data_IF_136265789781
#
_entry.id   IF_136265789781
#
_cell.length_a   1.000
_cell.length_b   1.000
_cell.length_c   1.000
_cell.angle_alpha   90.00
_cell.angle_beta   90.00
_cell.angle_gamma   90.00
#
_symmetry.space_group_name_H-M   'P 1'
#
loop_
_entity.id
_entity.type
_entity.pdbx_description
1 polymer ?
#
# COMPACT_ATOMS: atom_id res chain seq x y z
N UNK A 1 -11.52 -3.14 27.95
CA UNK A 1 -11.48 -4.45 27.29
C UNK A 1 -10.17 -5.08 27.50
N UNK A 2 -10.30 -6.69 27.58
CA UNK A 2 -9.36 -6.90 27.67
C UNK A 2 -9.85 -7.91 26.50
N UNK A 3 -8.98 -7.33 25.20
CA UNK A 3 -9.64 -8.30 24.33
C UNK A 3 -7.76 -9.37 23.78
N UNK A 4 -7.94 -10.37 24.31
CA UNK A 4 -7.09 -11.60 24.04
C UNK A 4 -7.25 -12.22 22.52
N UNK A 5 -5.97 -12.05 21.56
CA UNK A 5 -5.26 -12.02 20.63
C UNK A 5 -4.54 -13.53 21.00
N UNK A 6 -5.33 -14.35 20.14
CA UNK A 6 -4.51 -15.78 19.76
C UNK A 6 -3.28 -15.55 18.63
N UNK A 7 -1.82 -15.14 18.80
CA UNK A 7 -0.99 -15.89 17.51
C UNK A 7 -0.54 -16.46 17.13
N UNK A 8 -0.24 -17.25 15.53
CA UNK A 8 0.42 -18.71 15.86
C UNK A 8 1.69 -17.99 15.06
N UNK A 9 2.88 -18.21 15.35
CA UNK A 9 4.52 -17.82 14.59
C UNK A 9 4.47 -19.26 14.83
N UNK A 10 6.20 -19.17 14.00
CA UNK A 10 6.79 -20.23 13.64
C UNK A 10 7.79 -19.97 14.79
N UNK A 11 8.24 -21.50 15.53
CA UNK A 11 8.69 -21.70 16.81
C UNK A 11 10.17 -20.42 17.00
N UNK A 12 11.00 -21.01 15.66
CA UNK A 12 12.08 -19.64 15.45
C UNK A 12 12.11 -18.28 15.67
N UNK A 13 10.80 -17.35 15.38
CA UNK A 13 10.65 -16.56 15.86
C UNK A 13 10.03 -16.10 17.08
N UNK A 14 9.18 -17.05 17.83
CA UNK A 14 8.47 -17.25 18.99
C UNK A 14 10.24 -17.25 19.76
N UNK A 15 10.84 -17.73 19.48
CA UNK A 15 12.43 -18.03 20.64
C UNK A 15 12.94 -17.02 20.58
N UNK A 16 12.93 -16.42 19.43
CA UNK A 16 14.00 -15.07 19.28
C UNK A 16 13.17 -13.83 20.25
N UNK A 17 11.88 -13.93 20.02
CA UNK A 17 11.22 -12.53 20.82
C UNK A 17 11.30 -12.85 22.34
N UNK A 18 10.79 -14.11 22.57
CA UNK A 18 11.02 -14.28 24.41
C UNK A 18 12.45 -14.35 24.54
N UNK A 19 13.56 -14.08 23.95
CA UNK A 19 14.77 -13.89 24.40
C UNK A 19 15.13 -12.79 24.47
N UNK A 20 14.49 -11.66 23.46
CA UNK A 20 14.55 -9.70 23.67
C UNK A 20 14.00 -9.72 24.76
N UNK A 21 12.62 -10.09 25.01
CA UNK A 21 11.62 -10.07 26.10
C UNK A 21 11.92 -10.14 27.44
N UNK A 22 12.89 -11.57 27.47
CA UNK A 22 13.51 -11.74 28.64
C UNK A 22 14.57 -10.93 29.02
N UNK A 23 15.39 -10.05 27.68
CA UNK A 23 16.51 -9.43 27.72
C UNK A 23 15.71 -7.72 28.07
N UNK A 24 14.62 -7.82 27.70
CA UNK A 24 14.19 -6.43 28.59
C UNK A 24 13.53 -6.38 29.69
N UNK A 25 13.71 -7.87 30.46
CA UNK A 25 12.71 -8.21 32.12
C UNK A 25 10.82 -7.90 31.65
N UNK A 26 10.48 -7.92 30.10
CA UNK A 26 8.65 -7.74 29.99
C UNK A 26 8.53 -8.89 29.51
N UNK A 27 7.01 -9.46 29.87
CA UNK A 27 6.76 -10.37 29.48
C UNK A 27 6.42 -10.88 27.84
N UNK A 28 6.28 -11.53 27.49
CA UNK A 28 6.21 -11.55 25.46
C UNK A 28 5.02 -10.35 25.00
N UNK A 29 4.04 -10.38 25.78
CA UNK A 29 2.85 -10.28 25.69
C UNK A 29 3.29 -8.53 25.25
N UNK A 30 3.90 -8.17 26.32
CA UNK A 30 3.89 -6.25 26.12
C UNK A 30 5.38 -6.24 25.42
N UNK A 31 6.19 -6.79 25.30
CA UNK A 31 6.95 -6.38 24.25
C UNK A 31 6.59 -6.71 22.76
N UNK A 32 5.72 -7.46 22.50
CA UNK A 32 5.25 -7.45 21.12
C UNK A 32 4.56 -6.71 20.86
N UNK A 33 3.44 -5.80 21.93
CA UNK A 33 2.74 -4.60 22.00
C UNK A 33 3.47 -3.24 21.83
N UNK A 34 4.90 -3.40 22.60
CA UNK A 34 5.88 -2.20 22.32
C UNK A 34 6.48 -2.11 20.94
N UNK A 35 6.34 -3.64 20.32
CA UNK A 35 6.73 -3.27 18.75
C UNK A 35 5.69 -3.00 17.83
N UNK A 36 4.36 -3.50 17.91
CA UNK A 36 3.34 -2.94 17.34
C UNK A 36 3.13 -1.71 17.25
N UNK A 37 2.93 -0.81 18.42
CA UNK A 37 2.87 0.10 19.34
C UNK A 37 3.54 1.50 18.64
N UNK A 38 5.31 0.89 18.70
CA UNK A 38 6.02 1.80 17.66
C UNK A 38 5.82 1.72 16.55
N UNK A 39 5.46 0.70 16.13
CA UNK A 39 5.18 0.25 14.21
C UNK A 39 4.37 0.84 13.64
N UNK A 40 3.26 1.10 14.53
CA UNK A 40 1.75 1.97 14.42
C UNK A 40 1.99 3.49 14.53
N UNK A 41 3.19 3.47 15.42
CA UNK A 41 2.83 5.19 15.36
C UNK A 41 2.18 5.90 16.65
N UNK A 42 1.90 4.77 17.62
CA UNK A 42 0.93 4.59 18.49
C UNK A 42 1.36 5.45 19.99
N UNK A 43 2.86 5.62 20.05
CA UNK A 43 3.63 6.08 21.44
C UNK A 43 3.54 8.15 20.38
N UNK A 44 2.80 8.90 21.09
CA UNK A 44 3.04 10.27 21.30
C UNK A 44 4.38 10.83 21.61
N UNK A 45 5.10 11.50 20.51
CA UNK A 45 5.88 11.86 20.69
C UNK A 45 5.94 12.85 21.84
N UNK A 46 6.33 12.63 22.80
CA UNK A 46 6.64 13.79 23.40
C UNK A 46 8.31 14.53 23.31
N UNK A 47 8.04 15.49 22.56
CA UNK A 47 8.14 16.76 22.35
C UNK A 47 7.97 18.14 22.94
N UNK A 48 8.34 17.71 24.28
CA UNK A 48 8.31 18.90 25.21
C UNK A 48 9.20 20.07 24.43
N UNK A 49 8.97 21.25 23.62
CA UNK A 49 9.77 22.38 24.24
C UNK A 49 8.77 23.49 23.12
N UNK A 50 9.32 24.35 24.20
CA UNK A 50 8.42 26.36 23.91
C UNK A 50 8.69 26.51 22.92
N UNK A 51 7.47 27.40 22.36
CA UNK A 51 7.03 28.60 21.65
C UNK A 51 8.28 29.21 20.57
N UNK A 52 8.04 29.08 19.18
CA UNK A 52 8.11 30.02 18.20
C UNK A 52 6.63 30.68 16.96
N UNK A 53 5.93 30.81 17.49
CA UNK A 53 5.33 31.37 16.59
C UNK A 53 5.45 32.40 15.55
N UNK A 54 5.90 31.63 14.38
CA UNK A 54 6.53 31.53 12.77
C UNK A 54 5.14 32.19 11.97
N UNK A 55 4.57 32.85 11.76
CA UNK A 55 3.42 32.67 10.61
C UNK A 55 3.79 31.66 9.93
N UNK A 56 2.78 30.92 10.06
CA UNK A 56 2.27 29.33 9.58
C UNK A 56 1.63 30.12 7.61
N UNK A 57 2.53 30.22 7.11
CA UNK A 57 2.28 30.00 5.73
C UNK A 57 1.39 28.60 5.63
N UNK A 58 -0.27 28.74 5.92
CA UNK A 58 -0.97 27.37 5.75
C UNK A 58 -0.31 26.83 4.66
N UNK A 59 0.58 25.82 4.55
CA UNK A 59 1.03 24.88 3.40
C UNK A 59 -0.36 24.11 4.12
N UNK A 60 -1.44 23.87 3.36
CA UNK A 60 -2.11 23.02 3.63
C UNK A 60 -1.28 22.25 3.54
N UNK A 61 -1.28 21.29 3.88
CA UNK A 61 -0.35 19.82 3.83
C UNK A 61 -2.02 18.93 3.69
N UNK A 62 -2.43 18.79 2.65
CA UNK A 62 -3.19 18.11 2.02
C UNK A 62 -2.71 16.66 2.81
N UNK A 63 -3.39 16.56 3.53
CA UNK A 63 -3.87 15.11 4.63
C UNK A 63 -4.23 14.22 3.42
N UNK A 64 -4.28 13.90 2.19
CA UNK A 64 -4.79 13.02 0.62
C UNK A 64 -3.88 12.46 0.84
N UNK A 65 -3.17 11.31 1.84
CA UNK A 65 -1.93 10.12 1.64
C UNK A 65 -3.08 8.80 1.36
N UNK A 66 -3.88 8.87 -0.13
CA UNK A 66 -4.27 7.53 -0.37
C UNK A 66 -3.10 6.53 -0.59
N UNK A 67 -2.06 7.10 -0.95
CA UNK A 67 -0.69 6.32 -0.77
C UNK A 67 -0.37 5.78 0.76
N UNK A 68 -0.61 6.19 1.85
CA UNK A 68 -0.43 5.35 3.15
C UNK A 68 -1.46 4.67 3.43
N UNK A 69 -3.09 4.81 2.45
CA UNK A 69 -4.15 3.45 2.70
C UNK A 69 -3.44 1.97 2.72
N UNK A 70 -4.23 1.53 3.35
CA UNK A 70 -4.00 0.06 3.10
C UNK A 70 -4.72 -0.39 1.39
N UNK A 71 -5.60 0.05 0.97
CA UNK A 71 -6.17 0.09 -0.46
C UNK A 71 -4.82 0.46 -1.69
N UNK A 72 -4.15 1.50 -1.30
CA UNK A 72 -3.28 1.75 -2.12
C UNK A 72 -2.11 0.34 -1.50
N UNK A 73 -1.61 0.26 -0.95
CA UNK A 73 -0.29 -1.13 -0.46
C UNK A 73 -1.25 -2.41 -1.08
N UNK A 74 -2.54 -2.73 -1.31
CA UNK A 74 -3.18 -3.72 -1.69
C UNK A 74 -3.16 -3.50 -3.61
N UNK A 75 -3.06 -2.06 -3.71
CA UNK A 75 -3.09 -1.95 -5.33
C UNK A 75 -1.88 -2.05 -5.80
N UNK A 76 -0.68 -2.30 -5.20
CA UNK A 76 0.67 -2.24 -5.59
C UNK A 76 0.87 -3.48 -5.49
N UNK A 77 0.13 -3.80 -4.76
CA UNK A 77 0.68 -5.75 -4.39
C UNK A 77 -0.20 -6.56 -5.58
N UNK A 78 -1.45 -5.72 -5.93
CA UNK A 78 -2.00 -6.37 -6.97
C UNK A 78 -1.14 -6.48 -8.73
N UNK A 79 -1.02 -4.81 -8.67
CA UNK A 79 -0.12 -4.51 -9.85
C UNK A 79 0.98 -5.28 -10.05
N UNK A 80 1.54 -5.56 -8.98
CA UNK A 80 3.27 -6.32 -9.25
C UNK A 80 2.63 -7.99 -9.17
N UNK A 81 2.07 -8.38 -8.77
CA UNK A 81 1.70 -9.79 -9.11
C UNK A 81 1.29 -10.17 -10.35
N UNK A 82 0.54 -9.26 -10.82
CA UNK A 82 -0.22 -8.82 -12.27
C UNK A 82 0.97 -8.78 -13.21
N UNK A 83 1.98 -8.26 -12.90
CA UNK A 83 3.30 -7.65 -13.64
C UNK A 83 3.87 -9.25 -14.20
N UNK A 84 4.01 -10.23 -12.89
CA UNK A 84 4.50 -11.30 -12.94
C UNK A 84 3.89 -12.71 -13.39
N UNK A 85 2.45 -12.42 -13.41
CA UNK A 85 1.20 -13.40 -13.71
C UNK A 85 0.10 -12.64 -14.21
N UNK A 86 0.09 -12.54 -15.79
CA UNK A 86 -0.74 -11.61 -16.62
C UNK A 86 -2.34 -11.72 -16.64
N UNK A 87 -2.40 -13.61 -16.52
CA UNK A 87 -3.76 -13.77 -16.46
C UNK A 87 -4.16 -14.03 -15.35
N UNK A 88 -5.27 -13.76 -15.17
CA UNK A 88 -6.20 -12.91 -14.02
C UNK A 88 -7.57 -14.09 -14.34
N UNK A 89 -7.40 -15.22 -12.89
CA UNK A 89 -8.08 -15.95 -12.35
C UNK A 89 -9.39 -15.39 -11.21
N UNK A 90 -9.32 -14.30 -10.75
CA UNK A 90 -10.22 -13.90 -9.49
C UNK A 90 -11.73 -13.61 -10.56
N UNK A 91 -12.33 -13.29 -9.48
CA UNK A 91 -13.70 -13.24 -9.77
C UNK A 91 -13.74 -11.45 -10.12
N UNK A 92 -15.11 -11.27 -11.00
CA UNK A 92 -15.44 -9.88 -11.42
C UNK A 92 -15.89 -8.95 -10.38
N UNK A 93 -16.36 -9.87 -9.10
CA UNK A 93 -16.23 -8.58 -8.13
C UNK A 93 -15.01 -8.01 -7.17
N UNK A 94 -13.96 -9.01 -7.26
CA UNK A 94 -12.67 -8.78 -7.23
C UNK A 94 -11.97 -7.90 -8.00
N UNK A 95 -12.07 -8.04 -9.13
CA UNK A 95 -11.50 -7.16 -10.35
C UNK A 95 -12.42 -5.66 -10.34
N UNK A 96 -13.58 -5.47 -10.12
CA UNK A 96 -14.37 -4.10 -9.78
C UNK A 96 -13.44 -3.69 -8.53
N UNK A 97 -13.34 -4.35 -7.39
CA UNK A 97 -12.50 -3.72 -5.80
C UNK A 97 -11.46 -3.29 -6.26
N UNK A 98 -10.54 -3.77 -7.44
CA UNK A 98 -9.57 -2.87 -8.14
C UNK A 98 -9.25 -1.89 -8.94
N UNK A 99 -10.94 -2.28 -9.88
CA UNK A 99 -11.12 -0.86 -10.23
C UNK A 99 -11.35 0.76 -9.67
N UNK A 100 -11.86 0.29 -8.82
CA UNK A 100 -12.20 1.15 -7.70
C UNK A 100 -10.94 1.27 -6.96
N UNK A 101 -10.10 0.69 -7.01
CA UNK A 101 -9.05 1.50 -6.01
C UNK A 101 -7.98 2.57 -7.32
N UNK A 102 -8.00 1.76 -8.63
CA UNK A 102 -7.32 2.65 -9.58
C UNK A 102 -8.01 3.76 -9.36
N UNK A 103 -9.36 4.04 -9.57
CA UNK A 103 -9.82 5.36 -9.77
C UNK A 103 -9.83 5.83 -8.27
N UNK A 104 -9.35 5.73 -7.34
CA UNK A 104 -9.30 6.32 -6.00
C UNK A 104 -7.21 6.76 -6.15
N UNK A 105 -6.62 6.09 -6.46
CA UNK A 105 -5.03 6.00 -7.28
C UNK A 105 -4.87 7.46 -8.42
N UNK A 106 -6.09 7.30 -9.08
CA UNK A 106 -6.32 8.68 -10.08
C UNK A 106 -6.57 10.13 -9.40
N UNK A 107 -7.77 9.98 -8.99
CA UNK A 107 -8.50 10.99 -8.48
C UNK A 107 -8.28 11.66 -6.64
N UNK A 108 -7.31 10.61 -5.81
CA UNK A 108 -7.61 11.15 -4.91
C UNK A 108 -5.69 10.93 -4.20
N UNK A 109 -4.94 10.34 -4.79
CA UNK A 109 -3.38 10.51 -4.88
C UNK A 109 -3.03 12.04 -5.24
N UNK A 110 -1.97 12.07 -4.80
CA UNK A 110 -1.09 13.47 -4.54
C UNK A 110 0.03 13.16 -5.86
N UNK A 111 0.02 11.91 -6.61
CA UNK A 111 0.94 11.93 -7.52
C UNK A 111 0.72 12.86 -8.93
N UNK A 112 2.09 12.58 -9.33
CA UNK A 112 2.20 13.55 -10.89
C UNK A 112 0.74 13.17 -12.16
N UNK A 113 0.86 14.19 -12.80
CA UNK A 113 -0.34 14.32 -13.66
C UNK A 113 0.25 12.96 -14.67
N UNK A 114 1.61 12.98 -15.12
CA UNK A 114 2.15 11.79 -15.62
C UNK A 114 1.96 10.39 -15.17
N UNK A 115 2.41 10.01 -13.74
CA UNK A 115 2.15 8.99 -13.38
C UNK A 115 0.23 8.45 -13.21
N UNK A 116 -0.72 9.23 -13.08
CA UNK A 116 -2.00 9.37 -13.20
C UNK A 116 -2.64 9.10 -14.38
N UNK A 117 -1.77 9.61 -15.65
CA UNK A 117 -2.22 8.93 -17.41
C UNK A 117 -1.19 7.30 -16.91
N UNK A 118 -0.27 6.98 -16.13
CA UNK A 118 -0.37 5.56 -16.54
C UNK A 118 -1.39 4.78 -15.48
N UNK A 119 -2.05 5.36 -14.39
CA UNK A 119 -2.90 4.25 -13.88
C UNK A 119 -4.30 4.58 -14.87
N UNK A 120 -4.46 5.37 -15.32
CA UNK A 120 -5.48 5.61 -16.43
C UNK A 120 -5.32 4.72 -17.77
N UNK A 121 -4.06 3.90 -17.57
CA UNK A 121 -3.64 2.84 -18.87
C UNK A 121 -4.28 1.63 -18.01
N UNK A 122 -4.14 1.63 -17.13
CA UNK A 122 -4.36 0.26 -15.93
C UNK A 122 -5.98 0.00 -15.82
N UNK A 123 -6.93 1.50 -15.59
CA UNK A 123 -8.05 1.82 -15.76
C UNK A 123 -8.98 1.21 -17.09
N UNK A 124 -8.12 1.82 -18.22
CA UNK A 124 -8.48 1.44 -19.41
C UNK A 124 -8.44 -0.08 -19.63
N UNK A 125 -7.66 -0.59 -19.22
CA UNK A 125 -7.25 -1.98 -19.40
C UNK A 125 -7.97 -2.91 -18.32
N UNK A 126 -8.65 -2.49 -17.31
CA UNK A 126 -9.67 -2.80 -16.51
C UNK A 126 -10.83 -3.04 -17.42
N UNK A 127 -11.20 -1.78 -17.23
CA UNK A 127 -12.72 -2.04 -18.60
C UNK A 127 -13.03 -3.04 -19.64
N UNK A 128 -11.70 -2.83 -20.53
CA UNK A 128 -11.56 -3.90 -21.69
C UNK A 128 -12.03 -5.15 -20.42
N UNK A 129 -10.85 -5.46 -19.82
CA UNK A 129 -10.73 -6.89 -19.61
C UNK A 129 -12.01 -7.38 -19.08
N UNK A 130 -12.86 -6.32 -18.42
CA UNK A 130 -14.57 -6.77 -17.72
C UNK A 130 -15.54 -6.64 -18.77
N UNK A 131 -15.78 -6.03 -20.24
CA UNK A 131 -16.10 -6.06 -21.36
C UNK A 131 -16.23 -7.16 -22.12
N UNK A 132 -14.83 -7.34 -22.44
CA UNK A 132 -14.33 -8.86 -23.17
C UNK A 132 -14.72 -9.93 -22.72
N UNK A 133 -15.51 -10.70 -23.82
CA UNK A 133 -15.57 -12.37 -23.97
C UNK A 133 -14.91 -13.34 -23.25
N UNK A 134 -15.09 -13.69 -22.40
CA UNK A 134 -14.22 -15.47 -21.81
C UNK A 134 -13.33 -16.15 -23.01
N UNK A 135 -12.42 -15.84 -22.83
CA UNK A 135 -11.44 -16.79 -23.81
C UNK A 135 -10.25 -17.17 -23.08
N UNK A 136 -9.55 -18.70 -23.66
CA UNK A 136 -8.64 -19.70 -23.40
C UNK A 136 -7.19 -18.63 -22.54
N UNK A 137 -7.16 -17.07 -23.01
CA UNK A 137 -6.14 -16.17 -22.77
C UNK A 137 -6.53 -15.00 -22.48
N UNK A 138 -7.60 -14.72 -21.60
CA UNK A 138 -7.73 -13.53 -21.43
C UNK A 138 -7.14 -12.83 -19.91
N UNK A 139 -5.85 -11.44 -20.72
CA UNK A 139 -5.18 -11.49 -19.61
C UNK A 139 -4.99 -9.85 -19.45
N UNK A 140 -4.40 -9.09 -18.44
CA UNK A 140 -4.05 -7.72 -18.55
C UNK A 140 -3.15 -7.79 -19.45
N UNK A 141 -3.10 -6.49 -20.18
CA UNK A 141 -1.92 -5.50 -21.01
C UNK A 141 -1.14 -4.90 -20.70
N UNK A 142 -1.26 -4.27 -19.67
CA UNK A 142 -0.93 -3.17 -18.45
C UNK A 142 0.74 -3.91 -18.31
N UNK A 143 0.69 -4.93 -17.53
CA UNK A 143 2.06 -5.64 -17.31
C UNK A 143 3.03 -6.03 -18.55
N UNK A 144 2.38 -6.32 -20.09
CA UNK A 144 3.21 -6.62 -20.96
C UNK A 144 4.20 -4.96 -21.53
N UNK A 145 5.45 -5.64 -21.68
CA UNK A 145 6.26 -4.82 -22.49
C UNK A 145 5.57 -4.59 -23.85
N UNK A 146 6.01 -2.98 -24.48
CA UNK A 146 5.43 -2.75 -25.65
C UNK A 146 4.12 -3.05 -26.01
N UNK A 147 3.01 -3.23 -25.38
CA UNK A 147 1.84 -2.68 -25.42
C UNK A 147 1.59 -1.51 -25.36
N UNK A 148 0.70 -0.65 -25.41
CA UNK A 148 0.19 0.83 -26.01
C UNK A 148 -0.87 1.27 -24.54
N UNK A 149 -0.90 0.00 -23.34
CA UNK A 149 -1.59 0.15 -22.07
C UNK A 149 -0.41 -0.06 -21.53
N UNK A 150 0.94 -0.37 -21.49
CA UNK A 150 1.97 -0.57 -20.76
C UNK A 150 1.62 0.31 -20.07
N UNK A 151 2.23 -0.54 -18.19
CA UNK A 151 2.14 0.59 -17.14
C UNK A 151 3.74 1.06 -17.31
N UNK A 152 4.43 2.27 -16.75
CA UNK A 152 5.52 2.41 -16.44
C UNK A 152 5.74 2.21 -15.03
N UNK A 153 6.08 0.71 -14.32
CA UNK A 153 6.79 0.84 -13.20
C UNK A 153 7.71 1.56 -13.17
N UNK A 154 8.64 2.22 -13.65
CA UNK A 154 9.81 3.05 -13.35
C UNK A 154 9.45 4.70 -12.90
N UNK A 155 8.23 4.65 -13.59
CA UNK A 155 7.65 6.10 -13.29
C UNK A 155 7.10 6.21 -11.76
N UNK A 156 6.18 4.73 -11.39
CA UNK A 156 5.82 4.80 -10.43
C UNK A 156 6.56 4.64 -8.78
N UNK A 157 7.74 4.04 -9.44
CA UNK A 157 9.12 3.19 -8.31
C UNK A 157 9.51 5.15 -7.73
N UNK A 158 9.50 5.85 -9.10
CA UNK A 158 10.44 6.92 -8.62
C UNK A 158 9.90 7.79 -8.16
N UNK A 159 8.36 8.06 -8.10
CA UNK A 159 7.71 8.86 -7.52
C UNK A 159 7.20 8.44 -5.90
N UNK A 160 7.36 6.81 -5.38
CA UNK A 160 7.53 6.28 -4.48
C UNK A 160 8.82 7.07 -3.93
N UNK A 161 9.53 6.49 -3.90
CA UNK A 161 10.95 6.71 -3.95
C UNK A 161 10.94 8.42 -3.41
N UNK A 162 10.97 9.45 -4.47
CA UNK A 162 10.81 10.87 -4.05
C UNK A 162 10.29 11.41 -2.85
N UNK A 163 9.32 10.24 -2.73
CA UNK A 163 8.29 11.15 -1.57
C UNK A 163 8.75 11.02 -0.07
N UNK A 164 9.88 10.18 0.37
CA UNK A 164 10.53 9.53 1.52
C UNK A 164 11.98 10.79 1.56
N UNK A 165 12.31 11.30 0.61
CA UNK A 165 12.90 12.40 1.04
C UNK A 165 12.40 14.01 0.90
#
# INVERSE_FOLDING_TARGET
>A
MNTKINLRIDEYTKEALDEYASQEGKQLSEYIRDILRNHVGLIPNHIEDEYFVIPQLEVIDALNEYENSYDFTYLLTWLFCRYMFPIETNSEEAIQSIKRRVELAINESGFSQELKLEFMKVLNDINRFLVESEYERKQFYFPLKNHQLSFNYNLLMNEIWSKKY
#
